data_IF_707906914233
#
_entry.id   IF_707906914233
#
_cell.length_a   1.000
_cell.length_b   1.000
_cell.length_c   1.000
_cell.angle_alpha   90.00
_cell.angle_beta   90.00
_cell.angle_gamma   90.00
#
_symmetry.space_group_name_H-M   'P 1'
#
loop_
_entity.id
_entity.type
_entity.pdbx_description
1 polymer ?
#
# COMPACT_ATOMS: atom_id res chain seq x y z
N UNK A 1 -20.72 -1.72 8.95
CA UNK A 1 -20.31 -1.24 7.77
C UNK A 1 -19.25 0.37 8.49
N UNK A 2 -18.13 0.06 8.41
CA UNK A 2 -17.26 0.92 8.49
C UNK A 2 -17.54 2.38 7.48
N UNK A 3 -17.82 3.66 7.88
CA UNK A 3 -18.29 4.55 7.67
C UNK A 3 -16.42 4.94 7.36
N UNK A 4 -16.42 5.34 5.44
CA UNK A 4 -14.91 5.57 5.36
C UNK A 4 -14.85 7.22 5.10
N UNK A 5 -13.83 7.09 5.85
CA UNK A 5 -13.30 8.64 5.82
C UNK A 5 -12.29 9.08 4.72
N UNK A 6 -13.09 10.29 4.10
CA UNK A 6 -12.22 10.98 3.11
C UNK A 6 -10.95 11.86 3.24
N UNK A 7 -10.14 10.86 3.35
CA UNK A 7 -8.76 11.99 3.33
C UNK A 7 -8.50 12.66 2.14
N UNK A 8 -9.04 12.81 1.16
CA UNK A 8 -8.37 13.73 -0.06
C UNK A 8 -9.48 14.88 0.57
N UNK A 9 -10.38 15.27 1.13
CA UNK A 9 -11.40 16.24 1.31
C UNK A 9 -10.80 16.91 2.29
N UNK A 10 -10.67 16.23 3.36
CA UNK A 10 -10.05 16.79 4.60
C UNK A 10 -8.74 17.09 4.29
N UNK A 11 -7.98 17.00 3.45
CA UNK A 11 -6.52 17.36 3.08
C UNK A 11 -6.68 18.76 2.16
N UNK A 12 -8.11 18.47 1.27
CA UNK A 12 -8.23 19.93 0.59
C UNK A 12 -8.92 21.11 1.77
N UNK A 13 -9.86 20.70 2.49
CA UNK A 13 -10.04 21.69 3.63
C UNK A 13 -9.27 22.03 4.56
N UNK A 14 -8.39 21.62 5.20
CA UNK A 14 -6.68 21.71 5.79
C UNK A 14 -6.13 22.72 5.09
N UNK A 15 -5.79 22.61 3.81
CA UNK A 15 -5.29 23.29 2.46
C UNK A 15 -6.09 24.67 2.56
N UNK A 16 -6.68 24.62 2.22
CA UNK A 16 -8.16 25.59 2.13
C UNK A 16 -7.96 26.78 3.43
N UNK A 17 -7.55 26.85 4.35
CA UNK A 17 -7.46 26.82 5.84
C UNK A 17 -8.90 26.85 6.43
N UNK A 18 -9.78 25.98 6.35
CA UNK A 18 -11.22 25.82 6.47
C UNK A 18 -11.35 24.90 7.62
N UNK A 19 -10.00 24.38 8.08
CA UNK A 19 -9.93 23.25 8.95
C UNK A 19 -8.92 24.03 10.19
N UNK A 20 -8.61 23.89 11.59
CA UNK A 20 -8.08 24.12 12.85
C UNK A 20 -7.54 22.69 13.25
N UNK A 21 -5.68 22.24 13.13
CA UNK A 21 -5.40 21.20 13.86
C UNK A 21 -5.60 21.75 15.80
N UNK A 22 -5.39 21.19 16.61
CA UNK A 22 -5.06 20.98 17.74
C UNK A 22 -5.24 19.87 18.41
N UNK A 23 -4.68 19.79 20.00
CA UNK A 23 -4.07 18.53 20.96
C UNK A 23 -4.95 19.29 22.03
N UNK A 24 -5.67 17.88 22.23
CA UNK A 24 -6.59 17.49 23.69
C UNK A 24 -6.25 16.50 24.02
N UNK A 25 -5.93 16.17 25.51
CA UNK A 25 -6.17 14.77 26.04
C UNK A 25 -4.77 13.85 25.16
N UNK A 26 -3.87 14.44 24.79
CA UNK A 26 -2.63 13.92 24.35
C UNK A 26 -3.21 13.15 22.73
N UNK A 27 -4.45 13.99 22.37
CA UNK A 27 -4.78 13.39 21.03
C UNK A 27 -4.75 14.72 20.12
N UNK A 28 -4.88 14.16 18.68
CA UNK A 28 -5.00 15.44 17.44
C UNK A 28 -5.81 15.13 17.38
N UNK A 29 -6.68 16.46 17.21
CA UNK A 29 -7.99 16.81 16.50
C UNK A 29 -8.49 17.87 15.64
N UNK A 30 -9.08 17.87 14.27
CA UNK A 30 -9.64 18.81 13.49
C UNK A 30 -10.68 19.54 13.77
N UNK A 31 -11.15 20.93 13.90
CA UNK A 31 -11.85 21.80 13.73
C UNK A 31 -12.54 22.39 12.78
N UNK A 32 -13.58 22.16 12.28
CA UNK A 32 -14.20 23.03 10.97
C UNK A 32 -14.48 24.35 11.45
N UNK A 33 -13.50 25.29 11.03
CA UNK A 33 -14.26 26.60 11.63
C UNK A 33 -15.54 27.51 11.26
N UNK A 34 -15.73 26.85 10.32
CA UNK A 34 -17.19 27.13 9.74
C UNK A 34 -18.51 26.42 10.54
N UNK A 35 -18.67 25.22 10.98
CA UNK A 35 -19.39 24.34 11.96
C UNK A 35 -19.20 24.45 13.18
N UNK A 36 -17.77 24.13 13.81
CA UNK A 36 -17.48 24.10 14.80
C UNK A 36 -17.06 22.76 15.41
N UNK A 37 -17.19 22.06 14.44
CA UNK A 37 -17.22 20.03 14.24
C UNK A 37 -16.12 19.62 14.50
N UNK A 38 -15.29 19.05 15.27
CA UNK A 38 -14.22 18.36 15.65
C UNK A 38 -14.20 16.69 15.18
N UNK A 39 -13.29 16.54 15.16
CA UNK A 39 -12.88 15.35 14.04
C UNK A 39 -11.31 14.71 14.99
N UNK A 40 -11.90 13.57 15.83
CA UNK A 40 -10.61 13.19 16.35
C UNK A 40 -9.58 11.83 14.92
N UNK A 41 -8.23 12.46 14.84
CA UNK A 41 -7.29 11.90 13.98
C UNK A 41 -6.77 10.38 14.05
N UNK A 42 -7.00 10.27 15.00
CA UNK A 42 -6.26 8.69 15.49
C UNK A 42 -7.56 7.14 16.22
N UNK A 43 -8.85 7.89 15.70
CA UNK A 43 -9.98 7.15 15.52
C UNK A 43 -10.69 6.79 14.08
N UNK A 44 -10.03 7.72 13.04
CA UNK A 44 -10.13 7.36 11.51
C UNK A 44 -9.89 5.55 11.49
N UNK A 45 -10.45 4.91 10.89
CA UNK A 45 -10.18 3.41 10.45
C UNK A 45 -8.82 3.71 9.92
N UNK A 46 -7.83 3.54 9.76
CA UNK A 46 -6.34 2.62 9.15
C UNK A 46 -6.91 2.36 7.74
N UNK A 47 -6.84 2.92 6.80
CA UNK A 47 -7.28 2.83 5.90
C UNK A 47 -7.29 0.93 5.53
N UNK A 48 -8.16 0.72 4.63
CA UNK A 48 -8.27 -1.14 4.11
C UNK A 48 -6.74 -0.76 3.19
N UNK A 49 -6.13 -0.54 3.41
CA UNK A 49 -4.79 -0.77 2.37
C UNK A 49 -4.51 -2.09 2.95
N UNK A 50 -4.80 -3.25 2.60
CA UNK A 50 -4.63 -4.48 2.31
C UNK A 50 -3.55 -4.64 2.50
N UNK A 51 -2.58 -5.73 3.57
CA UNK A 51 -1.41 -5.85 3.72
C UNK A 51 -0.70 -5.86 2.87
N UNK A 52 0.66 -5.51 2.07
CA UNK A 52 1.32 -5.47 1.00
C UNK A 52 1.78 -7.05 0.83
N UNK A 53 1.05 -7.69 -0.13
CA UNK A 53 0.81 -8.79 0.05
C UNK A 53 2.43 -9.56 -0.35
N UNK A 54 3.55 -10.16 0.42
CA UNK A 54 4.58 -10.36 -0.73
C UNK A 54 4.54 -11.89 -1.07
N UNK A 55 5.19 -11.64 -2.74
CA UNK A 55 5.41 -13.02 -3.18
C UNK A 55 6.68 -13.23 -3.49
N UNK A 56 6.39 -14.50 -4.14
CA UNK A 56 8.47 -14.45 -5.19
C UNK A 56 7.73 -15.25 -6.64
N UNK A 57 8.71 -14.69 -7.03
CA UNK A 57 8.95 -15.58 -8.79
C UNK A 57 9.12 -17.32 -8.85
N UNK A 58 7.89 -18.15 -9.33
CA UNK A 58 8.70 -19.09 -8.99
C UNK A 58 8.80 -20.15 -10.42
N UNK A 59 9.70 -20.66 -10.80
CA UNK A 59 10.21 -21.21 -12.16
C UNK A 59 9.34 -22.32 -11.94
N UNK A 60 8.47 -23.10 -12.74
CA UNK A 60 7.76 -24.44 -12.48
C UNK A 60 8.52 -25.67 -13.45
N UNK A 61 9.88 -25.06 -13.79
CA UNK A 61 10.68 -25.84 -14.26
C UNK A 61 12.16 -25.66 -13.70
N UNK A 62 12.31 -26.33 -13.13
CA UNK A 62 13.87 -26.13 -12.52
C UNK A 62 14.96 -26.28 -13.46
N UNK A 63 14.51 -25.53 -14.48
CA UNK A 63 15.47 -25.11 -15.34
C UNK A 63 16.32 -24.11 -15.80
N UNK A 64 17.42 -23.82 -15.41
CA UNK A 64 18.08 -22.67 -15.91
C UNK A 64 17.94 -21.58 -17.25
N UNK A 65 16.39 -22.32 -17.77
CA UNK A 65 16.13 -20.83 -18.82
C UNK A 65 14.77 -21.19 -18.91
N UNK A 66 13.97 -21.39 -17.79
CA UNK A 66 12.79 -20.82 -17.54
C UNK A 66 12.17 -20.22 -18.44
N UNK A 67 11.30 -19.75 -19.47
CA UNK A 67 10.68 -19.28 -20.26
C UNK A 67 9.04 -18.50 -19.01
N UNK A 68 9.04 -18.87 -18.07
CA UNK A 68 7.37 -19.12 -17.93
C UNK A 68 7.25 -18.53 -15.94
N UNK A 69 7.68 -17.79 -16.00
CA UNK A 69 7.64 -17.42 -14.37
C UNK A 69 6.23 -16.76 -13.65
N UNK A 70 5.93 -17.48 -12.96
CA UNK A 70 4.23 -17.20 -12.02
C UNK A 70 4.57 -17.00 -10.57
N UNK A 71 3.76 -15.55 -10.35
CA UNK A 71 3.76 -15.34 -9.25
C UNK A 71 2.69 -16.59 -8.56
N UNK A 72 3.87 -16.88 -6.72
CA UNK A 72 3.35 -17.68 -6.12
C UNK A 72 2.02 -17.09 -5.44
N UNK A 73 1.25 -15.99 -5.63
CA UNK A 73 -0.08 -15.42 -4.66
C UNK A 73 -0.73 -16.01 -5.73
N UNK A 74 -1.24 -15.48 -6.69
CA UNK A 74 -2.08 -15.92 -8.17
C UNK A 74 -2.01 -16.42 -8.63
N UNK A 75 -0.66 -17.16 -9.13
CA UNK A 75 -0.14 -18.34 -10.61
C UNK A 75 -0.37 -17.11 -11.57
N UNK A 76 -0.02 -16.25 -11.74
CA UNK A 76 0.01 -15.40 -13.13
C UNK A 76 0.89 -15.62 -14.16
N UNK A 77 1.10 -16.03 -14.90
CA UNK A 77 2.45 -16.32 -15.68
C UNK A 77 2.78 -14.91 -16.41
N UNK A 78 4.01 -15.28 -16.15
CA UNK A 78 5.01 -14.14 -17.09
C UNK A 78 5.85 -14.85 -17.81
N UNK A 79 6.06 -14.54 -19.12
CA UNK A 79 6.98 -15.51 -20.09
C UNK A 79 8.06 -14.25 -20.43
N UNK A 80 9.26 -14.66 -19.67
CA UNK A 80 10.98 -14.29 -19.72
C UNK A 80 11.67 -14.97 -19.41
N UNK A 81 12.96 -14.80 -20.19
CA UNK A 81 14.02 -15.53 -20.25
C UNK A 81 14.79 -15.99 -18.64
N UNK A 82 14.84 -14.58 -18.34
CA UNK A 82 15.40 -14.70 -17.44
C UNK A 82 14.43 -13.64 -16.07
N UNK A 83 15.11 -14.59 -14.85
CA UNK A 83 13.72 -13.98 -13.44
C UNK A 83 13.25 -12.24 -13.95
N UNK A 84 11.77 -12.51 -13.68
CA UNK A 84 10.78 -11.02 -13.80
C UNK A 84 11.61 -10.18 -12.81
N UNK A 85 12.32 -8.78 -13.79
CA UNK A 85 12.59 -7.71 -12.93
C UNK A 85 11.71 -6.92 -12.46
N UNK A 86 9.99 -7.84 -12.31
CA UNK A 86 8.75 -6.37 -12.04
C UNK A 86 8.90 -7.34 -10.41
N UNK A 87 8.97 -5.47 -9.70
CA UNK A 87 9.04 -5.49 -7.99
C UNK A 87 7.81 -5.83 -8.08
N UNK A 88 6.75 -5.80 -8.70
CA UNK A 88 5.31 -6.05 -8.41
C UNK A 88 4.36 -6.92 -9.55
N UNK A 89 3.49 -7.85 -8.69
CA UNK A 89 2.54 -8.40 -9.83
C UNK A 89 1.84 -7.76 -10.49
N UNK A 90 1.56 -8.06 -12.07
CA UNK A 90 0.43 -7.10 -12.33
C UNK A 90 -0.52 -7.38 -12.33
N UNK A 91 -1.12 -8.80 -12.01
CA UNK A 91 -2.73 -9.32 -11.69
C UNK A 91 -2.35 -9.04 -9.99
N UNK A 92 -2.28 -8.70 -9.19
CA UNK A 92 -2.67 -9.36 -7.90
C UNK A 92 -1.81 -7.49 -7.09
N UNK A 93 -1.14 -7.50 -7.98
CA UNK A 93 -0.21 -5.88 -6.93
C UNK A 93 0.45 -6.67 -5.55
N UNK A 94 1.42 -8.07 -5.72
CA UNK A 94 1.56 -8.28 -4.61
C UNK A 94 2.98 -8.26 -5.38
N UNK A 95 3.62 -7.52 -3.57
CA UNK A 95 5.39 -6.88 -4.44
C UNK A 95 6.12 -8.04 -4.16
N UNK A 96 6.91 -8.42 -5.26
CA UNK A 96 7.86 -9.43 -5.52
C UNK A 96 9.13 -9.30 -5.01
N UNK A 97 9.69 -10.13 -3.82
CA UNK A 97 10.87 -10.00 -3.29
C UNK A 97 12.12 -9.72 -4.46
N UNK A 98 12.37 -8.70 -4.82
CA UNK A 98 13.12 -9.03 -6.03
C UNK A 98 14.17 -8.80 -4.93
N UNK A 99 15.26 -9.87 -5.61
CA UNK A 99 16.48 -10.25 -5.03
C UNK A 99 18.04 -9.29 -5.36
N UNK A 100 18.05 -8.89 -4.17
CA UNK A 100 18.96 -7.85 -3.68
C UNK A 100 19.61 -8.51 -2.13
N UNK A 101 20.02 -9.75 -2.29
CA UNK A 101 21.06 -10.19 -1.30
C UNK A 101 22.50 -10.47 -2.26
N UNK A 102 22.83 -9.37 -2.62
CA UNK A 102 24.31 -9.37 -2.94
C UNK A 102 25.35 -8.58 -1.63
N UNK A 103 25.07 -9.08 -0.07
CA UNK A 103 25.82 -9.05 0.84
C UNK A 103 27.11 -9.74 0.44
N UNK A 104 28.20 -8.18 -0.11
CA UNK A 104 29.09 -8.68 -0.24
C UNK A 104 30.41 -9.05 1.09
N UNK A 105 30.97 -9.99 0.51
CA UNK A 105 32.21 -10.72 1.87
C UNK A 105 33.54 -9.63 1.56
#
# INVERSE_FOLDING_TARGET
>A
MAEYIDIVGIKQAVNKGEMQAFVRDGSIYLQCKVSGECVKIGDAPAADVAPVVHGRWIDPEDDDGGTLWHCSKCGYPVKTIAKPNCNYCPKCGARMDGGEENAAD
#
